data_IF_313866689060
#
_entry.id   IF_313866689060
#
_cell.length_a   1.000
_cell.length_b   1.000
_cell.length_c   1.000
_cell.angle_alpha   90.00
_cell.angle_beta   90.00
_cell.angle_gamma   90.00
#
_symmetry.space_group_name_H-M   'P 1'
#
loop_
_entity.id
_entity.type
_entity.pdbx_description
1 polymer ?
#
# COMPACT_ATOMS: atom_id res chain seq x y z
N UNK A 1 7.24 -0.27 -19.74
CA UNK A 1 6.42 -2.07 -20.09
C UNK A 1 5.22 -1.86 -18.74
N UNK A 2 4.27 -2.20 -19.08
CA UNK A 2 3.28 -2.43 -18.02
C UNK A 2 3.57 -4.08 -18.16
N UNK A 3 3.60 -4.72 -16.44
CA UNK A 3 3.77 -5.97 -16.33
C UNK A 3 2.18 -6.70 -17.12
N UNK A 4 2.33 -7.76 -17.53
CA UNK A 4 1.08 -8.78 -18.10
C UNK A 4 0.64 -9.44 -16.75
N UNK A 5 -0.97 -9.10 -16.72
CA UNK A 5 -1.90 -9.60 -15.63
C UNK A 5 -1.63 -11.57 -15.71
N UNK A 6 -1.23 -11.78 -14.66
CA UNK A 6 -1.19 -13.22 -14.25
C UNK A 6 -3.03 -13.55 -13.64
N UNK A 7 -2.83 -13.98 -14.13
CA UNK A 7 -4.68 -14.83 -13.27
C UNK A 7 -4.11 -16.29 -13.01
N UNK A 8 -4.74 -16.77 -11.75
CA UNK A 8 -4.65 -17.45 -10.92
C UNK A 8 -5.83 -18.52 -10.79
N UNK A 9 -5.64 -19.26 -11.66
CA UNK A 9 -6.63 -20.39 -11.03
C UNK A 9 -6.38 -21.68 -10.62
N UNK A 10 -7.24 -22.31 -9.58
CA UNK A 10 -6.86 -23.76 -9.29
C UNK A 10 -5.21 -24.04 -9.31
N UNK A 11 -4.03 -22.96 -8.54
CA UNK A 11 -2.75 -22.97 -8.43
C UNK A 11 -2.11 -23.24 -9.30
N UNK A 12 -2.67 -22.80 -10.60
CA UNK A 12 -1.82 -22.38 -12.06
C UNK A 12 -2.05 -20.90 -11.94
N UNK A 13 -1.21 -20.71 -12.89
CA UNK A 13 -1.18 -18.79 -12.80
C UNK A 13 -0.88 -18.89 -14.64
N UNK A 14 -2.25 -18.19 -15.18
CA UNK A 14 -2.20 -18.14 -16.85
C UNK A 14 -1.87 -16.82 -17.04
N UNK A 15 -0.65 -16.14 -17.72
CA UNK A 15 -0.02 -15.21 -17.75
C UNK A 15 -0.73 -14.78 -19.45
N UNK A 16 -1.88 -13.55 -19.05
CA UNK A 16 -2.59 -13.01 -20.49
C UNK A 16 -1.97 -11.57 -20.50
N UNK A 17 -2.24 -11.86 -22.30
CA UNK A 17 -1.69 -9.89 -22.62
C UNK A 17 -3.40 -9.11 -22.17
N UNK A 18 -3.71 -8.52 -21.40
CA UNK A 18 -4.71 -7.86 -20.68
C UNK A 18 -4.51 -6.23 -21.84
N UNK A 19 -4.46 -5.95 -22.94
CA UNK A 19 -4.04 -4.69 -23.33
C UNK A 19 -4.42 -3.82 -22.79
N UNK A 20 -4.16 -2.23 -22.86
CA UNK A 20 -4.56 -1.09 -21.70
C UNK A 20 -5.86 -1.03 -22.53
N UNK A 21 -7.03 -1.24 -21.12
CA UNK A 21 -8.62 -0.98 -21.84
C UNK A 21 -8.44 0.40 -22.25
N UNK A 22 -9.04 1.20 -23.25
CA UNK A 22 -9.80 2.38 -23.70
C UNK A 22 -10.35 2.97 -22.68
N UNK A 23 -9.62 4.13 -21.81
CA UNK A 23 -9.59 4.67 -20.57
C UNK A 23 -11.31 5.57 -21.07
N UNK A 24 -12.31 4.91 -20.83
CA UNK A 24 -13.94 5.74 -20.84
C UNK A 24 -14.10 6.61 -19.93
N UNK A 25 -13.52 6.31 -18.80
CA UNK A 25 -13.93 6.73 -17.31
C UNK A 25 -13.08 6.74 -16.63
N UNK A 26 -12.84 7.90 -15.93
CA UNK A 26 -11.45 7.99 -14.83
C UNK A 26 -12.12 8.01 -13.05
N UNK A 27 -11.71 6.80 -13.10
CA UNK A 27 -12.25 6.11 -11.53
C UNK A 27 -11.26 7.05 -10.36
N UNK A 28 -11.62 6.93 -9.36
CA UNK A 28 -11.06 7.45 -8.36
C UNK A 28 -10.48 6.76 -7.54
N UNK A 29 -10.56 5.23 -7.74
CA UNK A 29 -10.41 4.44 -6.72
C UNK A 29 -9.64 3.43 -7.38
N UNK A 30 -9.19 3.47 -9.12
CA UNK A 30 -8.12 2.91 -10.01
C UNK A 30 -7.47 3.55 -11.04
N UNK A 31 -6.91 2.65 -11.63
CA UNK A 31 -6.59 3.18 -13.19
C UNK A 31 -5.28 3.99 -13.28
N UNK A 32 -4.96 4.34 -12.01
CA UNK A 32 -3.51 4.92 -12.34
C UNK A 32 -2.12 3.93 -12.60
N UNK A 33 -1.22 3.94 -13.03
CA UNK A 33 -0.34 3.14 -14.01
C UNK A 33 1.31 3.63 -13.03
N UNK A 34 2.24 3.08 -12.17
CA UNK A 34 3.65 3.99 -12.14
C UNK A 34 4.35 3.02 -12.48
N UNK A 35 5.53 2.72 -11.89
CA UNK A 35 6.35 1.80 -11.62
C UNK A 35 6.47 1.54 -10.01
N UNK A 36 7.29 0.82 -9.15
CA UNK A 36 7.01 0.82 -7.94
C UNK A 36 8.50 1.96 -7.46
N UNK A 37 9.36 2.66 -7.66
CA UNK A 37 9.92 3.37 -7.45
C UNK A 37 9.55 5.03 -7.48
N UNK A 38 8.26 4.91 -8.67
CA UNK A 38 7.61 6.45 -8.11
C UNK A 38 6.43 6.30 -7.26
N UNK A 39 6.20 5.17 -6.96
CA UNK A 39 5.19 4.73 -5.93
C UNK A 39 5.85 4.99 -4.48
N UNK A 40 7.08 4.60 -4.67
CA UNK A 40 8.36 4.65 -3.48
C UNK A 40 8.43 6.48 -3.15
N UNK A 41 8.52 7.41 -4.23
CA UNK A 41 8.92 8.41 -4.35
C UNK A 41 7.25 9.36 -3.73
N UNK A 42 6.24 8.86 -3.97
CA UNK A 42 4.75 9.38 -3.07
C UNK A 42 5.04 9.01 -1.84
N UNK A 43 5.47 7.60 -1.51
CA UNK A 43 5.41 7.04 -0.17
C UNK A 43 6.31 7.84 1.16
N UNK A 44 7.16 7.69 0.36
CA UNK A 44 8.68 8.92 0.89
C UNK A 44 7.56 10.20 1.02
N UNK A 45 7.05 11.02 0.38
CA UNK A 45 6.80 12.03 0.35
C UNK A 45 5.61 12.45 1.55
N UNK A 46 5.11 11.01 1.82
CA UNK A 46 3.82 11.13 2.81
C UNK A 46 4.41 10.71 4.30
N UNK A 47 5.86 10.39 4.33
CA UNK A 47 6.93 9.82 5.40
C UNK A 47 6.86 11.29 5.96
N UNK A 48 7.71 12.17 5.25
CA UNK A 48 8.06 13.26 5.26
C UNK A 48 6.66 14.85 5.35
N UNK A 49 5.85 14.53 5.43
CA UNK A 49 4.84 15.30 5.81
C UNK A 49 4.83 16.32 4.41
N UNK A 50 4.62 15.80 3.30
CA UNK A 50 4.49 16.29 1.85
C UNK A 50 5.60 16.24 1.48
N UNK A 51 6.89 16.30 1.68
CA UNK A 51 8.51 16.47 1.25
C UNK A 51 9.01 15.77 0.38
N UNK A 52 9.51 15.54 -1.08
CA UNK A 52 10.42 14.92 -1.13
C UNK A 52 11.74 15.81 -2.06
N UNK A 53 12.70 15.89 -0.96
CA UNK A 53 13.97 16.34 -0.55
C UNK A 53 13.83 17.95 -0.80
N UNK A 54 13.67 19.51 -1.65
CA UNK A 54 13.35 20.22 -1.57
C UNK A 54 11.77 20.60 -2.13
N UNK A 55 11.01 19.65 -2.68
CA UNK A 55 10.14 20.10 -3.41
C UNK A 55 8.90 18.87 -2.36
N UNK A 56 7.82 20.59 -1.76
CA UNK A 56 6.85 20.30 -1.40
C UNK A 56 5.75 19.71 -2.28
N UNK A 57 4.63 18.85 -2.20
CA UNK A 57 3.37 18.59 -2.64
C UNK A 57 2.34 18.93 -2.10
N UNK A 58 2.44 18.78 -0.50
CA UNK A 58 0.96 19.52 -0.01
C UNK A 58 1.46 19.84 1.16
N UNK A 59 0.47 20.76 2.27
CA UNK A 59 1.02 20.98 3.93
C UNK A 59 1.15 20.27 4.87
N UNK A 60 1.62 20.65 5.74
CA UNK A 60 1.44 19.60 7.19
C UNK A 60 0.05 19.73 7.65
N UNK A 61 -0.68 20.44 7.65
CA UNK A 61 -2.05 20.46 8.06
C UNK A 61 -2.30 19.33 7.13
N UNK A 62 -1.95 18.91 5.84
CA UNK A 62 -2.69 17.75 4.90
C UNK A 62 -2.53 16.48 5.55
N UNK A 63 -0.62 16.70 6.05
CA UNK A 63 -0.32 15.23 6.31
C UNK A 63 -0.60 14.83 8.00
N UNK A 64 -1.48 15.51 8.30
CA UNK A 64 -2.31 15.23 9.59
C UNK A 64 -3.58 14.16 9.39
N UNK A 65 -4.31 14.59 8.72
CA UNK A 65 -5.46 14.01 7.85
C UNK A 65 -4.78 12.98 7.16
N UNK A 66 -3.72 12.77 6.79
CA UNK A 66 -3.69 11.43 5.77
C UNK A 66 -3.01 10.28 6.95
N UNK A 67 -2.29 10.92 7.72
CA UNK A 67 -1.41 9.82 8.77
C UNK A 67 -2.74 9.31 9.98
N UNK A 68 -3.65 10.05 10.06
CA UNK A 68 -4.53 10.13 11.31
C UNK A 68 -5.89 9.25 11.49
N UNK A 69 -6.56 8.43 12.20
CA UNK A 69 -7.62 7.97 12.03
C UNK A 69 -9.11 9.06 11.92
N UNK A 70 -9.47 8.67 11.09
CA UNK A 70 -10.86 9.65 10.36
C UNK A 70 -11.74 9.30 10.45
N UNK A 71 -11.55 7.64 11.22
CA UNK A 71 -12.99 6.98 10.96
C UNK A 71 -13.66 7.09 12.78
N UNK A 72 -13.31 7.80 13.53
CA UNK A 72 -13.14 7.36 15.01
C UNK A 72 -13.43 6.23 15.39
N UNK A 73 -14.47 5.87 16.28
CA UNK A 73 -14.19 4.43 16.99
C UNK A 73 -14.67 3.35 16.07
N UNK A 74 -14.79 3.56 14.81
CA UNK A 74 -15.21 2.34 13.64
C UNK A 74 -13.82 1.60 13.51
N UNK A 75 -13.96 0.83 13.28
CA UNK A 75 -12.39 0.23 12.49
C UNK A 75 -12.69 -0.89 11.50
N UNK A 76 -11.33 -0.85 10.91
CA UNK A 76 -11.78 -1.73 9.19
C UNK A 76 -10.77 -2.97 10.30
N UNK A 77 -11.17 -4.13 10.80
CA UNK A 77 -10.40 -5.53 11.52
C UNK A 77 -10.25 -4.76 13.29
N UNK A 78 -8.85 -4.43 13.52
CA UNK A 78 -8.28 -3.74 14.34
C UNK A 78 -7.66 -2.19 14.44
N UNK A 79 -7.78 -1.97 12.76
CA UNK A 79 -6.48 -0.80 12.38
C UNK A 79 -8.26 0.40 12.21
N UNK A 80 -7.61 1.61 12.19
CA UNK A 80 -8.24 2.69 11.81
C UNK A 80 -7.91 2.93 10.21
N UNK A 81 -8.58 3.94 9.70
CA UNK A 81 -8.33 4.43 8.51
C UNK A 81 -8.71 5.61 8.17
N UNK A 82 -7.59 6.43 7.61
CA UNK A 82 -7.48 7.81 7.23
C UNK A 82 -7.98 7.82 5.74
N UNK A 83 -7.38 9.09 5.24
CA UNK A 83 -8.06 9.38 3.84
C UNK A 83 -7.14 8.71 3.03
N UNK A 84 -7.08 7.65 2.60
CA UNK A 84 -6.28 6.45 1.68
C UNK A 84 -5.66 5.87 2.16
N UNK A 85 -5.43 5.56 3.48
CA UNK A 85 -4.80 4.42 4.39
C UNK A 85 -5.08 3.96 5.14
N UNK A 86 -5.18 2.49 5.21
CA UNK A 86 -5.73 2.04 6.82
C UNK A 86 -4.09 2.53 8.04
N UNK A 87 -4.34 2.64 9.00
CA UNK A 87 -4.18 3.13 9.87
C UNK A 87 -3.82 2.06 11.51
N UNK A 88 -2.90 1.77 11.61
CA UNK A 88 -2.46 0.86 12.68
C UNK A 88 -2.81 1.41 14.13
N UNK A 89 -3.30 1.31 14.94
CA UNK A 89 -3.53 2.05 16.37
C UNK A 89 -2.74 1.32 17.23
N UNK A 90 -2.95 2.55 18.16
CA UNK A 90 -1.75 1.84 19.64
C UNK A 90 -2.40 1.03 20.42
N UNK A 91 -3.80 0.50 20.13
CA UNK A 91 -4.52 -0.36 21.18
C UNK A 91 -4.61 -1.80 20.39
N UNK A 92 -4.32 -1.76 18.89
CA UNK A 92 -4.07 -3.16 18.17
C UNK A 92 -2.89 -3.51 18.35
N UNK A 93 -3.16 -5.18 18.46
CA UNK A 93 -2.08 -6.25 18.77
C UNK A 93 -0.86 -6.41 17.46
N UNK A 94 -0.20 -6.23 18.24
CA UNK A 94 0.86 -6.00 16.85
C UNK A 94 1.11 -7.50 16.24
N UNK A 95 0.52 -7.32 15.01
CA UNK A 95 0.73 -8.35 14.29
C UNK A 95 1.22 -8.11 13.09
N UNK A 96 2.46 -8.91 12.66
CA UNK A 96 3.64 -8.96 12.34
C UNK A 96 4.39 -7.88 12.37
N UNK A 97 4.46 -7.59 13.79
CA UNK A 97 5.43 -6.45 14.27
C UNK A 97 5.06 -5.04 13.61
N UNK A 98 3.95 -5.03 13.23
CA UNK A 98 3.62 -3.45 12.91
C UNK A 98 3.44 -2.30 13.87
N UNK A 99 4.04 -1.56 13.47
CA UNK A 99 3.96 -0.48 14.79
C UNK A 99 3.37 0.35 14.60
N UNK A 100 2.43 0.92 15.62
CA UNK A 100 1.57 2.34 15.97
C UNK A 100 1.77 3.30 14.68
N UNK A 101 0.79 3.96 14.16
CA UNK A 101 0.93 5.10 13.42
C UNK A 101 1.60 4.42 11.84
N UNK A 102 1.44 2.85 11.58
CA UNK A 102 1.63 2.27 10.10
C UNK A 102 0.54 2.75 8.89
N UNK A 103 0.97 3.27 8.03
CA UNK A 103 -0.24 3.67 7.58
C UNK A 103 0.23 2.18 5.79
N UNK A 104 -0.80 2.28 5.42
CA UNK A 104 -0.67 0.74 4.33
C UNK A 104 -1.72 0.43 3.92
N UNK A 105 -2.15 -0.20 2.70
CA UNK A 105 -3.47 -0.46 1.79
C UNK A 105 -2.33 -1.57 0.65
N UNK A 106 -3.99 -1.90 0.08
CA UNK A 106 -3.13 -2.83 -1.06
C UNK A 106 -4.17 -2.34 -2.47
N UNK A 107 -3.81 -3.15 -3.03
CA UNK A 107 -4.81 -2.95 -4.64
C UNK A 107 -4.99 -4.47 -5.19
N UNK A 108 -6.16 -4.35 -6.18
CA UNK A 108 -6.82 -5.92 -6.85
C UNK A 108 -5.77 -6.35 -7.22
N UNK A 109 -5.11 -6.05 -7.84
CA UNK A 109 -3.42 -7.11 -8.76
C UNK A 109 -2.90 -7.51 -7.48
N UNK A 110 -2.91 -7.44 -5.98
CA UNK A 110 -2.00 -7.81 -5.03
C UNK A 110 -1.12 -6.84 -4.85
N UNK A 111 -0.66 -5.62 -5.41
CA UNK A 111 -0.11 -4.80 -4.91
C UNK A 111 -0.03 -4.42 -3.61
N UNK A 112 0.62 -4.31 -2.74
CA UNK A 112 1.14 -3.66 -1.23
C UNK A 112 2.10 -2.81 -0.94
N UNK A 113 1.13 -2.11 0.12
CA UNK A 113 2.84 -1.10 0.20
C UNK A 113 2.18 -0.46 1.62
N UNK A 114 3.52 -0.30 2.97
CA UNK A 114 3.29 0.59 3.53
C UNK A 114 4.48 1.29 3.85
N UNK A 115 4.40 2.45 5.23
CA UNK A 115 5.17 3.22 5.56
C UNK A 115 4.67 3.62 6.83
N UNK A 116 6.25 3.26 7.27
CA UNK A 116 6.43 2.57 8.86
C UNK A 116 7.04 4.23 9.81
N UNK A 117 6.59 4.80 10.23
CA UNK A 117 6.98 6.50 10.82
C UNK A 117 8.55 5.77 11.94
N UNK A 118 7.85 5.30 12.64
CA UNK A 118 8.46 4.53 13.53
C UNK A 118 10.28 4.42 13.23
N UNK A 119 10.53 3.37 12.15
CA UNK A 119 11.25 2.57 11.82
C UNK A 119 12.01 4.15 10.04
N UNK A 120 11.33 4.93 9.98
CA UNK A 120 11.48 5.18 9.07
C UNK A 120 11.90 5.41 7.79
N UNK A 121 10.56 4.33 7.12
CA UNK A 121 10.32 3.30 5.87
C UNK A 121 9.71 2.99 5.01
N UNK A 122 9.66 3.19 3.91
CA UNK A 122 8.71 3.04 3.22
C UNK A 122 8.89 1.90 2.37
N UNK A 123 7.91 0.73 1.61
CA UNK A 123 8.14 -0.81 1.39
C UNK A 123 7.00 -0.82 0.41
N UNK A 124 7.31 -0.94 -0.62
CA UNK A 124 6.30 -0.92 -2.28
C UNK A 124 6.48 -2.55 -2.42
N UNK A 125 5.42 -3.29 -2.97
CA UNK A 125 5.34 -4.85 -3.26
C UNK A 125 4.42 -4.60 -4.74
N UNK A 126 5.19 -4.61 -5.72
CA UNK A 126 4.22 -4.41 -7.20
C UNK A 126 3.98 -6.41 -7.81
N UNK A 127 2.94 -6.47 -7.95
CA UNK A 127 2.76 -7.90 -8.11
C UNK A 127 1.27 -7.10 -9.75
N UNK A 128 0.78 -8.28 -10.36
CA UNK A 128 0.39 -8.20 -11.23
C UNK A 128 -0.72 -9.35 -11.22
N UNK A 129 -1.44 -10.29 -10.40
CA UNK A 129 -2.16 -11.14 -10.12
C UNK A 129 -3.70 -11.28 -9.79
N UNK A 130 -4.62 -11.78 -10.19
CA UNK A 130 -6.03 -11.31 -9.71
C UNK A 130 -6.71 -13.02 -10.59
N UNK A 131 -7.50 -13.12 -10.33
CA UNK A 131 -7.61 -13.85 -8.44
C UNK A 131 -6.32 -13.92 -7.82
N UNK A 132 -6.23 -14.26 -6.62
CA UNK A 132 -5.17 -14.96 -6.07
C UNK A 132 -6.28 -15.21 -4.65
N UNK A 133 -5.92 -16.91 -4.21
CA UNK A 133 -6.15 -17.33 -3.22
C UNK A 133 -5.09 -17.36 -2.07
N UNK A 134 -4.13 -16.84 -2.36
CA UNK A 134 -2.92 -16.69 -1.74
C UNK A 134 -2.29 -15.44 -0.86
N UNK A 135 -3.28 -14.66 -1.38
CA UNK A 135 -3.00 -12.91 -1.09
C UNK A 135 -2.34 -13.14 0.44
N UNK A 136 -3.14 -13.15 1.81
CA UNK A 136 -2.42 -13.60 2.84
C UNK A 136 -0.97 -13.79 3.52
N UNK A 137 -1.15 -15.17 2.58
CA UNK A 137 0.10 -15.81 2.75
C UNK A 137 1.42 -14.85 1.97
N UNK A 138 0.77 -14.30 0.72
CA UNK A 138 1.55 -13.14 -0.23
C UNK A 138 2.24 -12.01 1.07
N UNK A 139 1.33 -11.76 1.72
CA UNK A 139 1.88 -10.40 2.28
C UNK A 139 2.78 -10.50 3.53
N UNK A 140 1.93 -11.49 3.98
CA UNK A 140 2.75 -12.06 5.77
C UNK A 140 4.07 -12.46 5.27
N UNK A 141 4.60 -13.15 4.12
CA UNK A 141 6.11 -13.95 3.79
C UNK A 141 6.58 -12.92 3.53
N UNK A 142 6.02 -11.27 2.58
CA UNK A 142 6.67 -10.43 2.06
C UNK A 142 6.94 -9.41 3.81
N UNK A 143 6.01 -9.45 4.59
CA UNK A 143 6.56 -8.54 5.32
C UNK A 143 7.39 -8.93 6.49
N UNK A 144 7.30 -10.46 6.59
CA UNK A 144 8.62 -11.02 7.52
C UNK A 144 9.61 -10.84 7.16
N UNK A 145 10.38 -11.30 5.78
CA UNK A 145 11.23 -11.19 4.95
C UNK A 145 11.63 -9.29 4.90
N UNK A 146 10.96 -8.48 5.13
CA UNK A 146 11.49 -7.17 5.20
C UNK A 146 11.35 -7.04 6.56
N UNK A 147 10.66 -7.57 7.55
CA UNK A 147 10.89 -6.99 8.99
C UNK A 147 12.19 -7.67 9.50
N UNK A 148 12.50 -8.61 8.85
CA UNK A 148 13.89 -9.21 9.28
C UNK A 148 15.41 -8.87 8.64
N UNK A 149 14.96 -8.11 7.63
CA UNK A 149 15.96 -7.41 6.97
C UNK A 149 16.42 -6.05 7.72
N UNK A 150 15.46 -5.37 8.73
CA UNK A 150 15.49 -4.43 9.86
C UNK A 150 16.30 -4.55 11.31
N UNK A 151 17.22 -6.22 11.71
CA UNK A 151 17.76 -6.38 12.51
C UNK A 151 19.09 -6.42 12.41
#
# INVERSE_FOLDING_TARGET
RVSQLSIQENDSVNVGDQGMPDITYFSGGSGLMGTAQDYQHFLQAVLNDGRLGETRIYGEDTSDFLKQNQIADLRLGRDGFSYGFLVTLPDGELINSREPGRLQWSGLFQTYFWIDPVRNSTVVLMTQVFPSQHQGELYDGFEQRVNSAYR
#
